data_IF_145567474686
#
_entry.id   IF_145567474686
#
_cell.length_a   1.000
_cell.length_b   1.000
_cell.length_c   1.000
_cell.angle_alpha   90.00
_cell.angle_beta   90.00
_cell.angle_gamma   90.00
#
_symmetry.space_group_name_H-M   'P 1'
#
loop_
_entity.id
_entity.type
_entity.pdbx_description
1 polymer ?
#
# COMPACT_ATOMS: atom_id res chain seq x y z
N UNK A 1 -7.55 25.72 5.91
CA UNK A 1 -7.15 24.96 6.31
C UNK A 1 -8.15 23.90 7.27
N UNK A 2 -9.16 23.86 7.44
CA UNK A 2 -9.88 22.81 8.45
C UNK A 2 -9.96 21.42 7.60
N UNK A 3 -10.53 22.43 6.02
CA UNK A 3 -11.30 21.35 5.39
C UNK A 3 -10.58 20.23 5.10
N UNK A 4 -9.50 19.83 4.18
CA UNK A 4 -8.71 19.04 3.98
C UNK A 4 -8.05 18.35 5.07
N UNK A 5 -7.99 18.86 6.15
CA UNK A 5 -8.12 18.00 7.49
C UNK A 5 -8.89 16.99 8.16
N UNK A 6 -10.24 17.35 7.41
CA UNK A 6 -11.31 16.47 7.64
C UNK A 6 -11.39 15.49 6.81
N UNK A 7 -10.99 16.01 5.74
CA UNK A 7 -11.22 15.05 4.28
C UNK A 7 -10.31 14.04 4.58
N UNK A 8 -8.84 14.28 4.91
CA UNK A 8 -8.03 13.47 5.34
C UNK A 8 -8.22 12.51 6.58
N UNK A 9 -8.51 13.01 7.72
CA UNK A 9 -9.25 12.30 8.58
C UNK A 9 -10.94 11.45 8.44
N UNK A 10 -11.44 11.46 7.58
CA UNK A 10 -12.13 10.93 7.31
C UNK A 10 -11.50 9.58 6.36
N UNK A 11 -10.94 9.79 5.27
CA UNK A 11 -10.00 8.91 4.66
C UNK A 11 -9.54 7.72 5.58
N UNK A 12 -8.02 8.19 6.52
CA UNK A 12 -7.88 7.22 7.61
C UNK A 12 -8.72 6.37 8.43
N UNK A 13 -10.16 7.08 8.19
CA UNK A 13 -11.35 6.58 8.97
C UNK A 13 -11.51 5.37 8.49
N UNK A 14 -11.98 5.34 7.15
CA UNK A 14 -12.32 4.72 6.29
C UNK A 14 -11.43 3.43 5.53
N UNK A 15 -10.45 4.34 5.55
CA UNK A 15 -9.13 3.02 5.33
C UNK A 15 -8.88 1.90 6.84
N UNK A 16 -9.49 2.88 8.06
CA UNK A 16 -8.86 1.84 9.35
C UNK A 16 -10.01 1.10 9.35
N UNK A 17 -11.37 1.37 9.01
CA UNK A 17 -12.73 0.58 8.83
C UNK A 17 -12.59 -0.73 7.99
N UNK A 18 -12.13 -0.39 7.18
CA UNK A 18 -11.80 -1.44 6.22
C UNK A 18 -11.23 -2.34 6.12
N UNK A 19 -9.64 -1.74 6.85
CA UNK A 19 -9.07 -3.15 7.51
C UNK A 19 -9.44 -4.11 8.38
N UNK A 20 -10.12 -3.36 9.36
CA UNK A 20 -10.56 -3.98 10.14
C UNK A 20 -11.94 -5.12 10.09
N UNK A 21 -12.75 -4.59 8.77
CA UNK A 21 -13.86 -5.46 7.99
C UNK A 21 -12.88 -6.58 7.56
N UNK A 22 -12.28 -6.34 6.32
CA UNK A 22 -11.66 -7.53 5.85
C UNK A 22 -10.56 -8.62 6.62
N UNK A 23 -10.08 -8.34 8.22
CA UNK A 23 -9.72 -8.54 9.14
C UNK A 23 -11.21 -9.88 9.63
N UNK A 24 -12.14 -9.49 9.90
CA UNK A 24 -13.11 -10.36 10.30
C UNK A 24 -13.79 -11.28 9.70
N UNK A 25 -13.38 -10.92 8.17
CA UNK A 25 -13.81 -11.55 7.02
C UNK A 25 -13.00 -13.02 6.79
N UNK A 26 -12.23 -12.59 7.84
CA UNK A 26 -10.64 -14.01 7.54
C UNK A 26 -9.97 -13.65 6.42
N UNK A 27 -10.42 -13.03 4.91
CA UNK A 27 -9.40 -13.00 3.69
C UNK A 27 -8.39 -12.62 3.92
N UNK A 28 -7.94 -11.97 5.09
CA UNK A 28 -6.63 -11.53 5.09
C UNK A 28 -5.60 -12.43 6.43
N UNK A 29 -4.71 -12.94 5.83
CA UNK A 29 -3.64 -13.59 7.03
C UNK A 29 -3.85 -12.51 8.13
N UNK A 30 -3.25 -12.75 9.36
CA UNK A 30 -3.35 -11.61 10.61
C UNK A 30 -1.94 -10.69 10.45
N UNK A 31 -0.63 -11.74 9.64
CA UNK A 31 0.46 -10.73 9.22
C UNK A 31 -0.07 -9.63 8.53
N UNK A 32 -0.78 -9.96 7.57
CA UNK A 32 -1.33 -8.79 6.48
C UNK A 32 -1.83 -7.98 6.97
N UNK A 33 -2.64 -8.00 8.20
CA UNK A 33 -3.76 -7.06 8.63
C UNK A 33 -2.79 -6.41 9.37
N UNK A 34 -2.36 -6.93 10.34
CA UNK A 34 -1.11 -5.88 11.23
C UNK A 34 -0.11 -5.20 10.16
N UNK A 35 0.46 -5.65 8.93
CA UNK A 35 1.56 -4.71 8.14
C UNK A 35 0.70 -3.60 7.76
N UNK A 36 -1.06 -3.79 7.32
CA UNK A 36 -1.94 -2.49 6.79
C UNK A 36 -2.29 -1.43 8.06
N UNK A 37 -2.54 -2.08 8.89
CA UNK A 37 -2.55 -1.54 10.28
C UNK A 37 -1.63 -0.33 10.72
N UNK A 38 -0.11 -0.99 10.73
CA UNK A 38 0.98 -0.14 10.81
C UNK A 38 1.36 1.11 9.74
N UNK A 39 0.78 0.64 8.49
CA UNK A 39 1.21 1.39 7.62
C UNK A 39 0.07 2.52 7.49
N UNK A 40 -1.29 2.40 7.92
CA UNK A 40 -2.37 3.51 7.88
C UNK A 40 -1.80 4.09 9.31
N UNK A 41 -1.29 4.12 10.29
CA UNK A 41 -0.75 4.71 11.37
C UNK A 41 0.35 5.55 10.94
N UNK A 42 1.86 5.19 10.73
CA UNK A 42 2.53 5.75 10.15
C UNK A 42 2.33 6.99 9.08
N UNK A 43 1.11 6.63 8.03
CA UNK A 43 0.71 7.53 7.12
C UNK A 43 -0.37 9.06 7.78
N UNK A 44 -0.87 8.52 9.12
CA UNK A 44 -1.83 9.39 9.82
C UNK A 44 -0.67 10.15 10.30
N UNK A 45 0.51 9.55 11.20
CA UNK A 45 1.52 10.63 11.63
C UNK A 45 1.87 11.63 10.49
N UNK A 46 2.02 10.90 9.24
CA UNK A 46 3.35 11.84 8.74
C UNK A 46 2.53 12.85 8.15
N UNK A 47 1.02 12.95 8.06
CA UNK A 47 0.02 13.88 7.37
C UNK A 47 -0.32 14.93 8.59
N UNK A 48 -0.46 14.38 9.84
CA UNK A 48 -0.74 15.81 11.26
C UNK A 48 0.63 16.11 11.66
N UNK A 49 1.45 15.81 11.34
CA UNK A 49 3.23 16.46 11.42
C UNK A 49 3.84 16.95 10.45
N UNK A 50 3.68 18.68 10.31
CA UNK A 50 4.74 19.02 8.84
C UNK A 50 6.03 19.26 9.14
N UNK A 51 5.90 18.79 10.58
CA UNK A 51 7.78 18.92 11.10
C UNK A 51 8.51 18.38 10.55
N UNK A 52 7.79 17.10 10.31
CA UNK A 52 8.42 15.21 10.37
C UNK A 52 8.66 15.59 8.59
N UNK A 53 7.70 15.89 7.63
CA UNK A 53 7.87 16.18 6.22
C UNK A 53 9.39 17.40 5.87
N UNK A 54 9.20 18.31 6.84
CA UNK A 54 10.11 19.30 6.81
C UNK A 54 11.44 18.71 7.33
N UNK A 55 11.76 18.24 7.91
CA UNK A 55 13.22 17.78 8.86
C UNK A 55 13.48 16.68 6.67
N UNK A 56 12.50 15.62 6.80
CA UNK A 56 12.74 14.93 5.43
C UNK A 56 13.31 15.59 4.47
N UNK A 57 12.46 16.40 4.19
CA UNK A 57 12.86 17.58 2.97
C UNK A 57 14.17 18.27 2.97
N UNK A 58 14.86 18.52 4.47
CA UNK A 58 16.25 19.17 4.61
C UNK A 58 17.15 18.11 4.72
N UNK A 59 17.01 16.92 5.12
CA UNK A 59 17.70 15.50 4.40
C UNK A 59 17.90 15.32 3.04
N UNK A 60 16.73 15.14 2.10
CA UNK A 60 16.73 15.00 0.97
C UNK A 60 16.83 16.06 -0.17
N UNK A 61 17.58 17.42 0.31
CA UNK A 61 18.04 18.71 -0.56
C UNK A 61 16.80 19.11 -1.06
N UNK A 62 15.17 18.87 -0.64
CA UNK A 62 13.81 19.49 -1.50
C UNK A 62 13.34 20.73 -0.69
N UNK A 63 13.14 21.28 -1.25
CA UNK A 63 12.84 23.02 -0.68
C UNK A 63 11.23 23.09 0.20
N UNK A 64 10.51 21.90 -0.47
CA UNK A 64 8.90 21.95 0.25
C UNK A 64 8.96 20.29 0.81
N UNK A 65 8.85 19.97 2.35
CA UNK A 65 8.17 18.74 2.70
C UNK A 65 7.71 17.61 1.69
N UNK A 66 6.62 17.87 1.08
CA UNK A 66 5.49 17.28 0.19
C UNK A 66 5.73 16.80 -1.12
N UNK A 67 7.11 17.65 -1.38
CA UNK A 67 7.37 16.78 -3.04
C UNK A 67 8.80 15.50 -2.45
N UNK A 68 9.32 16.18 -1.32
CA UNK A 68 10.07 14.50 -0.27
C UNK A 68 9.86 13.30 -0.68
N UNK A 69 7.93 13.60 -0.08
CA UNK A 69 6.90 12.54 0.36
C UNK A 69 6.61 12.03 -1.46
N UNK A 70 6.22 12.80 -1.90
CA UNK A 70 5.83 11.92 -3.29
C UNK A 70 6.81 11.52 -3.93
N UNK A 71 7.70 11.90 -4.11
CA UNK A 71 9.14 11.04 -4.73
C UNK A 71 9.14 9.74 -3.95
N UNK A 72 9.30 9.89 -2.68
CA UNK A 72 9.27 8.45 -1.59
C UNK A 72 8.04 7.55 -2.36
N UNK A 73 7.22 8.50 -2.12
CA UNK A 73 5.46 7.49 -2.28
C UNK A 73 6.30 7.01 -3.86
N UNK A 74 6.16 7.67 -4.78
CA UNK A 74 6.65 7.01 -6.75
C UNK A 74 7.87 6.28 -5.91
N UNK A 75 8.81 6.12 -5.87
CA UNK A 75 9.51 4.89 -6.17
C UNK A 75 9.11 3.52 -5.18
N UNK A 76 8.14 3.65 -4.10
CA UNK A 76 7.41 2.65 -3.29
C UNK A 76 6.48 2.28 -4.51
N UNK A 77 5.46 3.30 -5.04
CA UNK A 77 4.29 2.84 -5.87
C UNK A 77 5.32 2.05 -7.20
N UNK A 78 6.04 2.29 -7.30
CA UNK A 78 6.88 1.39 -8.87
C UNK A 78 7.44 0.33 -8.45
N UNK A 79 7.83 0.15 -7.06
CA UNK A 79 8.42 -1.35 -6.46
C UNK A 79 7.30 -2.07 -6.45
N UNK A 80 6.09 -1.19 -6.24
CA UNK A 80 4.88 -2.09 -5.71
C UNK A 80 4.07 -2.85 -7.06
N UNK A 81 4.10 -1.72 -7.69
CA UNK A 81 3.52 -2.38 -9.48
C UNK A 81 4.51 -3.18 -9.81
N UNK A 82 5.72 -3.39 -9.91
CA UNK A 82 7.14 -4.06 -10.41
C UNK A 82 6.68 -5.49 -9.70
N UNK A 83 6.48 -5.42 -8.35
CA UNK A 83 6.71 -6.70 -7.33
C UNK A 83 5.30 -7.28 -8.02
N UNK A 84 3.61 -6.77 -8.27
CA UNK A 84 2.76 -7.49 -8.51
C UNK A 84 2.37 -7.76 -9.92
N UNK A 85 3.34 -7.13 -10.89
CA UNK A 85 3.52 -7.94 -11.96
C UNK A 85 4.30 -8.85 -12.35
N UNK A 86 5.29 -8.94 -11.16
CA UNK A 86 6.18 -10.29 -11.55
C UNK A 86 5.08 -11.61 -10.61
N UNK A 87 4.14 -11.49 -10.18
CA UNK A 87 3.48 -11.88 -9.22
C UNK A 87 2.64 -12.16 -10.48
N UNK A 88 2.26 -11.69 -11.03
CA UNK A 88 0.87 -12.64 -12.27
C UNK A 88 1.09 -12.46 -12.85
N UNK A 89 2.63 -13.02 -13.60
CA UNK A 89 3.50 -13.61 -14.77
C UNK A 89 4.06 -14.77 -13.93
N UNK A 90 3.89 -15.41 -12.71
CA UNK A 90 4.52 -16.31 -12.04
C UNK A 90 2.81 -17.22 -11.60
N UNK A 91 1.54 -16.59 -11.83
CA UNK A 91 0.07 -17.06 -11.48
C UNK A 91 -0.28 -17.66 -12.94
N UNK A 92 0.03 -16.81 -14.06
CA UNK A 92 -0.41 -17.02 -15.43
C UNK A 92 0.40 -18.11 -15.81
N UNK A 93 1.85 -18.13 -15.63
CA UNK A 93 2.51 -19.45 -16.02
C UNK A 93 2.13 -21.08 -14.96
N UNK A 94 1.75 -20.85 -13.80
CA UNK A 94 1.03 -21.90 -13.04
C UNK A 94 -0.08 -22.24 -13.54
N UNK A 95 -0.79 -20.85 -13.75
CA UNK A 95 -1.99 -21.81 -14.85
C UNK A 95 -2.11 -22.66 -16.03
N UNK A 96 -1.01 -22.29 -16.98
CA UNK A 96 -0.79 -22.97 -18.13
C UNK A 96 -0.32 -23.83 -17.32
N UNK A 97 0.57 -24.08 -16.74
CA UNK A 97 1.02 -25.22 -16.39
C UNK A 97 -0.50 -26.59 -15.53
N UNK A 98 -1.37 -25.87 -15.10
CA UNK A 98 -2.44 -27.05 -14.53
C UNK A 98 -3.06 -26.95 -15.72
N UNK A 99 -3.66 -26.03 -16.71
CA UNK A 99 -4.75 -26.43 -17.81
C UNK A 99 -3.52 -27.37 -19.00
N UNK A 100 -2.55 -27.21 -18.90
CA UNK A 100 -2.04 -28.76 -19.86
C UNK A 100 -1.91 -29.70 -19.02
N UNK A 101 -1.77 -29.55 -18.15
CA UNK A 101 -1.84 -31.28 -16.77
C UNK A 101 -3.06 -31.81 -17.01
N UNK A 102 -3.92 -30.80 -16.76
CA UNK A 102 -5.77 -31.23 -17.29
C UNK A 102 -5.77 -31.85 -18.86
N UNK A 103 -5.39 -31.19 -19.31
CA UNK A 103 -5.69 -31.46 -21.06
C UNK A 103 -5.21 -33.17 -21.17
N UNK A 104 -4.05 -33.28 -21.08
CA UNK A 104 -3.19 -34.60 -21.16
C UNK A 104 -3.87 -35.69 -20.35
N UNK A 105 -4.40 -35.34 -18.84
CA UNK A 105 -5.11 -36.46 -18.34
C UNK A 105 -6.66 -36.83 -18.73
N UNK A 106 -6.93 -36.15 -19.68
CA UNK A 106 -8.19 -36.24 -20.65
C UNK A 106 -8.43 -37.29 -21.71
N UNK A 107 -6.84 -37.32 -22.13
CA UNK A 107 -6.77 -38.40 -23.24
C UNK A 107 -6.65 -39.74 -22.51
#
# INVERSE_FOLDING_TARGET
MIIIQIVLVLFFLFAFIKVLIKFFHQELKASAAIGWLVFWIVSAIVVVVPDFASRLAKILGVGRGVDAIMYLAFVVLFFLVFKVFVRLEKMEKQLTKVVRQDALKKE
#
